data_IF_856019473523
#
_entry.id   IF_856019473523
#
_cell.length_a   1.000
_cell.length_b   1.000
_cell.length_c   1.000
_cell.angle_alpha   90.00
_cell.angle_beta   90.00
_cell.angle_gamma   90.00
#
_symmetry.space_group_name_H-M   'P 1'
#
loop_
_entity.id
_entity.type
_entity.pdbx_description
1 polymer ?
#
# COMPACT_ATOMS: atom_id res chain seq x y z
N UNK A 1 -52.41 39.35 9.90
CA UNK A 1 -52.19 37.83 10.89
C UNK A 1 -52.30 36.91 10.07
N UNK A 2 -51.48 35.84 9.72
CA UNK A 2 -49.84 35.66 10.34
C UNK A 2 -49.46 34.11 9.72
N UNK A 3 -48.61 33.98 9.16
CA UNK A 3 -48.06 32.85 9.30
C UNK A 3 -46.65 32.63 8.81
N UNK A 4 -45.88 32.66 10.14
CA UNK A 4 -44.74 32.32 10.80
C UNK A 4 -44.63 31.04 11.73
N UNK A 5 -44.71 29.94 10.48
CA UNK A 5 -44.34 28.61 10.64
C UNK A 5 -42.85 28.27 9.83
N UNK A 6 -42.00 28.87 10.40
CA UNK A 6 -40.40 28.44 9.98
C UNK A 6 -40.24 26.76 10.50
N UNK A 7 -39.77 26.21 8.85
CA UNK A 7 -39.28 24.87 8.92
C UNK A 7 -38.32 24.80 9.84
N UNK A 8 -38.36 24.47 10.82
CA UNK A 8 -36.73 24.20 11.93
C UNK A 8 -36.06 22.90 10.57
N UNK A 9 -35.29 23.41 9.81
CA UNK A 9 -34.22 22.40 9.37
C UNK A 9 -33.53 21.83 10.50
N UNK A 10 -34.00 20.55 10.91
CA UNK A 10 -33.16 20.04 11.98
C UNK A 10 -32.02 19.61 11.14
N UNK A 11 -30.74 19.44 11.95
CA UNK A 11 -29.44 19.00 11.13
C UNK A 11 -29.65 17.50 11.10
N UNK A 12 -28.88 16.93 10.31
CA UNK A 12 -28.87 15.63 9.37
C UNK A 12 -28.36 14.73 10.63
N UNK A 13 -29.24 14.56 11.33
CA UNK A 13 -29.03 13.15 12.33
C UNK A 13 -27.47 12.21 11.62
N UNK A 14 -27.17 12.46 12.61
CA UNK A 14 -25.02 11.62 12.42
C UNK A 14 -25.83 10.40 11.57
N UNK A 15 -25.64 10.04 11.03
CA UNK A 15 -25.68 8.51 10.17
C UNK A 15 -24.45 7.81 11.03
N UNK A 16 -25.10 6.98 12.02
CA UNK A 16 -24.25 5.51 12.67
C UNK A 16 -23.93 4.74 11.58
N UNK A 17 -22.68 4.71 11.10
CA UNK A 17 -22.45 3.53 9.93
C UNK A 17 -22.13 2.27 10.77
N UNK A 18 -21.61 1.42 10.24
CA UNK A 18 -21.87 -0.01 10.24
C UNK A 18 -20.88 -0.30 11.09
N UNK A 19 -19.53 0.14 10.92
CA UNK A 19 -18.17 0.71 11.53
C UNK A 19 -18.58 1.15 13.07
N UNK A 20 -19.16 2.00 13.36
CA UNK A 20 -19.88 2.83 14.90
C UNK A 20 -20.61 1.71 15.84
N UNK A 21 -21.01 0.46 15.19
CA UNK A 21 -22.00 -0.77 15.77
C UNK A 21 -21.34 -1.22 15.75
N UNK A 22 -20.11 -1.73 14.94
CA UNK A 22 -19.19 -2.67 15.45
C UNK A 22 -18.47 -2.37 16.23
N UNK A 23 -18.03 -0.91 16.85
CA UNK A 23 -17.02 -0.57 17.72
C UNK A 23 -17.30 -0.47 18.84
N UNK A 24 -19.31 -0.30 18.99
CA UNK A 24 -20.21 -0.32 20.18
C UNK A 24 -20.11 -1.79 20.66
N UNK A 25 -20.15 -2.91 19.96
CA UNK A 25 -20.08 -4.29 20.11
C UNK A 25 -19.30 -4.63 20.67
N UNK A 26 -17.97 -4.27 20.19
CA UNK A 26 -16.41 -4.55 20.88
C UNK A 26 -16.14 -4.25 21.80
N UNK A 27 -16.98 -2.65 22.46
CA UNK A 27 -17.02 -2.04 23.43
C UNK A 27 -17.59 -2.60 24.93
N UNK A 28 -18.61 -3.17 24.25
CA UNK A 28 -19.78 -3.95 25.35
C UNK A 28 -19.19 -5.22 25.55
N UNK A 29 -18.79 -5.93 24.39
CA UNK A 29 -17.83 -7.53 24.80
C UNK A 29 -16.14 -7.50 25.69
N UNK A 30 -15.72 -6.34 25.41
CA UNK A 30 -14.70 -5.78 26.77
C UNK A 30 -15.17 -5.67 27.69
N UNK A 31 -16.40 -4.92 27.85
CA UNK A 31 -16.97 -4.77 29.02
C UNK A 31 -17.41 -6.00 29.81
N UNK A 32 -17.89 -6.84 29.31
CA UNK A 32 -18.51 -8.32 29.48
C UNK A 32 -17.29 -8.95 30.19
N UNK A 33 -16.22 -8.89 29.04
CA UNK A 33 -15.29 -9.83 29.73
C UNK A 33 -14.17 -9.65 31.15
N UNK A 34 -13.98 -7.94 31.27
CA UNK A 34 -13.42 -7.38 32.18
C UNK A 34 -14.66 -7.91 33.44
N UNK A 35 -16.13 -7.80 33.05
CA UNK A 35 -16.72 -8.42 34.25
C UNK A 35 -16.92 -9.47 34.64
N UNK A 36 -16.30 -10.57 33.74
CA UNK A 36 -15.69 -12.11 33.97
C UNK A 36 -14.62 -12.06 34.58
N UNK A 37 -13.69 -11.53 34.34
CA UNK A 37 -12.27 -11.15 34.90
C UNK A 37 -12.23 -11.32 36.34
N UNK A 38 -13.15 -10.00 36.68
CA UNK A 38 -13.42 -10.00 37.89
C UNK A 38 -14.09 -10.54 38.72
N UNK A 39 -14.86 -11.16 38.50
CA UNK A 39 -15.34 -12.37 39.39
C UNK A 39 -14.98 -13.28 39.28
N UNK A 40 -13.95 -14.11 38.37
CA UNK A 40 -13.48 -14.91 38.25
C UNK A 40 -11.98 -15.25 39.79
N UNK A 41 -11.72 -13.81 39.44
CA UNK A 41 -10.44 -13.39 40.28
C UNK A 41 -10.69 -13.36 42.20
N UNK A 42 -12.34 -12.85 41.90
CA UNK A 42 -12.77 -12.94 43.29
C UNK A 42 -13.39 -14.66 43.99
N UNK A 43 -13.39 -15.39 43.22
CA UNK A 43 -13.75 -16.66 42.73
C UNK A 43 -12.25 -17.72 43.24
N UNK A 44 -11.36 -17.02 42.62
CA UNK A 44 -9.54 -17.92 42.80
C UNK A 44 -9.16 -17.16 44.52
N UNK A 45 -9.40 -16.38 44.50
CA UNK A 45 -9.09 -15.36 46.20
C UNK A 45 -9.91 -16.18 47.15
N UNK A 46 -11.28 -16.53 46.71
CA UNK A 46 -12.36 -17.58 47.83
C UNK A 46 -11.93 -19.10 47.63
N UNK A 47 -11.36 -19.90 47.02
CA UNK A 47 -10.82 -21.15 46.43
C UNK A 47 -9.35 -21.18 47.37
N UNK A 48 -8.74 -19.94 47.18
CA UNK A 48 -7.45 -19.79 48.00
C UNK A 48 -7.75 -19.88 49.87
N UNK A 49 -8.66 -19.04 49.81
CA UNK A 49 -9.09 -18.67 51.37
C UNK A 49 -9.68 -20.01 52.16
N UNK A 50 -10.76 -21.04 51.26
CA UNK A 50 -10.81 -22.31 51.67
C UNK A 50 -9.85 -23.33 51.77
N UNK A 51 -9.04 -23.08 50.73
CA UNK A 51 -7.39 -23.83 50.53
C UNK A 51 -6.31 -23.95 52.16
N UNK A 52 -6.54 -22.68 52.39
CA UNK A 52 -6.01 -21.84 53.53
C UNK A 52 -6.44 -22.73 54.76
N UNK A 53 -7.89 -22.33 55.08
CA UNK A 53 -8.90 -23.19 55.88
C UNK A 53 -8.71 -24.27 56.42
N UNK A 54 -8.66 -25.14 54.98
CA UNK A 54 -8.74 -26.54 55.24
C UNK A 54 -7.83 -27.79 55.12
N UNK A 55 -6.11 -26.53 55.33
CA UNK A 55 -4.77 -26.88 56.14
C UNK A 55 -4.44 -26.54 56.96
N UNK A 56 -5.62 -25.51 57.95
CA UNK A 56 -5.11 -25.25 59.55
C UNK A 56 -5.94 -26.52 60.00
N UNK A 57 -6.94 -27.07 59.20
CA UNK A 57 -7.99 -27.92 59.53
C UNK A 57 -7.57 -29.41 59.68
N UNK A 58 -6.06 -29.87 59.02
CA UNK A 58 -5.44 -30.82 59.11
C UNK A 58 -5.71 -31.31 57.68
N UNK A 59 -7.12 -30.92 57.00
CA UNK A 59 -8.11 -32.18 56.16
C UNK A 59 -6.97 -31.98 54.64
N UNK A 60 -5.90 -32.77 54.08
CA UNK A 60 -5.01 -32.57 53.49
C UNK A 60 -5.83 -32.93 51.86
N UNK A 61 -6.47 -34.06 51.64
CA UNK A 61 -7.23 -33.89 50.70
C UNK A 61 -8.07 -32.91 49.67
N UNK A 62 -8.98 -32.05 50.57
CA UNK A 62 -9.79 -31.67 51.03
C UNK A 62 -9.26 -30.00 50.23
N UNK A 63 -8.24 -29.79 50.70
CA UNK A 63 -7.42 -28.48 50.56
C UNK A 63 -6.79 -28.88 49.30
N UNK A 64 -5.60 -30.24 48.90
CA UNK A 64 -5.44 -31.08 47.61
C UNK A 64 -6.73 -30.34 46.12
N UNK A 65 -7.98 -30.92 46.71
CA UNK A 65 -9.15 -30.70 45.59
C UNK A 65 -9.20 -28.90 45.41
N UNK A 66 -9.84 -28.27 46.62
CA UNK A 66 -9.44 -26.56 46.26
C UNK A 66 -8.79 -26.33 45.51
N UNK A 67 -7.52 -26.79 46.00
CA UNK A 67 -6.21 -26.23 44.88
C UNK A 67 -6.36 -26.19 43.20
N UNK A 68 -6.78 -27.60 43.13
CA UNK A 68 -7.12 -28.08 41.61
C UNK A 68 -8.01 -26.90 40.94
N UNK A 69 -9.19 -26.67 41.91
CA UNK A 69 -10.26 -26.25 41.50
C UNK A 69 -9.52 -24.47 41.04
N UNK A 70 -9.03 -24.45 41.80
CA UNK A 70 -8.05 -22.67 41.62
C UNK A 70 -7.39 -22.34 40.53
N UNK A 71 -6.47 -23.24 40.28
CA UNK A 71 -5.87 -24.22 39.18
C UNK A 71 -6.73 -24.06 37.41
N UNK A 72 -7.70 -24.52 37.59
CA UNK A 72 -8.85 -24.22 36.78
C UNK A 72 -8.83 -22.92 36.24
N UNK A 73 -9.47 -22.18 37.11
CA UNK A 73 -9.85 -20.85 37.16
C UNK A 73 -8.84 -20.37 36.74
N UNK A 74 -7.29 -20.02 37.45
CA UNK A 74 -6.66 -19.13 36.69
C UNK A 74 -6.57 -20.07 35.49
N UNK A 75 -6.66 -21.11 34.84
CA UNK A 75 -6.36 -21.11 33.61
C UNK A 75 -7.70 -20.95 32.35
N UNK A 76 -8.34 -20.59 33.20
CA UNK A 76 -9.76 -19.15 32.36
C UNK A 76 -9.70 -17.95 32.28
N UNK A 77 -9.04 -17.66 33.60
CA UNK A 77 -8.86 -15.87 33.80
C UNK A 77 -7.41 -15.81 32.54
N UNK A 78 -6.34 -16.74 32.30
CA UNK A 78 -5.48 -16.11 31.25
C UNK A 78 -6.53 -16.32 29.94
N UNK A 79 -7.48 -16.91 29.56
CA UNK A 79 -7.96 -17.73 28.56
C UNK A 79 -8.60 -15.76 28.33
N UNK A 80 -9.23 -15.40 29.40
CA UNK A 80 -10.13 -14.46 29.33
C UNK A 80 -9.16 -13.16 28.86
N UNK A 81 -8.30 -12.98 29.82
CA UNK A 81 -7.02 -12.21 29.24
C UNK A 81 -6.50 -11.90 27.53
N UNK A 82 -6.19 -13.05 27.30
CA UNK A 82 -5.82 -13.19 25.60
C UNK A 82 -7.07 -12.90 24.52
N UNK A 83 -8.41 -12.99 25.51
CA UNK A 83 -9.56 -12.30 24.62
C UNK A 83 -10.01 -10.75 24.99
N UNK A 84 -9.57 -10.14 26.31
CA UNK A 84 -9.25 -8.85 26.77
C UNK A 84 -8.74 -8.23 25.28
N UNK A 85 -7.11 -8.83 25.25
CA UNK A 85 -6.12 -8.49 24.28
C UNK A 85 -6.52 -8.14 23.08
N UNK A 86 -7.38 -9.58 22.44
CA UNK A 86 -7.43 -9.55 21.14
C UNK A 86 -8.64 -8.50 20.51
N UNK A 87 -9.98 -8.14 21.51
CA UNK A 87 -10.53 -7.08 21.40
C UNK A 87 -9.94 -5.79 21.18
N UNK A 88 -9.03 -5.44 22.47
CA UNK A 88 -8.36 -4.79 22.13
C UNK A 88 -7.83 -4.00 21.26
N UNK A 89 -6.78 -4.84 20.56
CA UNK A 89 -6.11 -4.79 19.24
C UNK A 89 -7.30 -4.46 17.82
N UNK A 90 -8.16 -5.29 18.18
CA UNK A 90 -8.84 -5.22 17.45
C UNK A 90 -9.84 -3.42 17.03
N UNK A 91 -9.78 -2.73 18.11
CA UNK A 91 -10.24 -1.68 17.98
C UNK A 91 -9.36 -0.71 18.13
N UNK A 92 -7.95 -1.13 18.31
CA UNK A 92 -6.90 -0.08 17.58
C UNK A 92 -6.74 -0.17 16.41
N UNK A 93 -6.73 -1.26 15.93
CA UNK A 93 -6.88 -1.42 14.54
C UNK A 93 -7.84 -1.02 13.76
N UNK A 94 -8.91 -0.72 14.12
CA UNK A 94 -10.35 -0.21 13.55
C UNK A 94 -10.21 1.56 13.61
N UNK A 95 -9.52 1.83 15.27
CA UNK A 95 -9.08 3.33 14.85
C UNK A 95 -7.91 3.51 13.60
N UNK A 96 -6.69 2.70 13.41
CA UNK A 96 -5.72 3.23 12.75
C UNK A 96 -6.13 2.73 11.26
N UNK A 97 -7.27 1.99 10.74
CA UNK A 97 -7.82 1.96 9.51
C UNK A 97 -8.83 3.43 9.31
N UNK A 98 -9.34 3.71 10.25
CA UNK A 98 -10.30 5.15 10.29
C UNK A 98 -9.34 6.08 10.09
N UNK A 99 -8.07 6.64 10.54
CA UNK A 99 -7.27 7.47 10.22
C UNK A 99 -6.64 7.46 8.74
N UNK A 100 -6.41 5.77 7.96
CA UNK A 100 -6.10 5.59 7.20
C UNK A 100 -6.85 6.14 5.93
N UNK A 101 -8.44 5.84 6.30
CA UNK A 101 -9.46 5.94 5.37
C UNK A 101 -9.56 7.91 5.04
N UNK A 102 -9.43 8.65 6.44
CA UNK A 102 -9.28 9.86 5.79
C UNK A 102 -8.36 10.40 5.57
N UNK A 103 -7.03 9.85 5.77
CA UNK A 103 -5.86 10.43 4.96
C UNK A 103 -5.80 9.97 3.37
N UNK A 104 -6.29 9.26 2.84
CA UNK A 104 -6.43 8.49 1.91
C UNK A 104 -7.78 9.37 0.80
N UNK A 105 -9.10 10.04 2.29
CA UNK A 105 -10.21 11.02 1.66
C UNK A 105 -9.24 12.23 1.29
N UNK A 106 -8.10 12.65 2.16
CA UNK A 106 -7.63 13.53 2.02
C UNK A 106 -6.62 14.27 1.07
N UNK A 107 -5.61 12.54 0.50
CA UNK A 107 -5.04 12.82 -0.81
C UNK A 107 -6.13 12.52 -2.23
N UNK A 108 -7.03 11.91 -1.91
CA UNK A 108 -7.97 11.97 -2.91
C UNK A 108 -8.69 13.33 -3.19
N UNK A 109 -8.90 14.37 -2.33
CA UNK A 109 -8.83 15.90 -2.49
C UNK A 109 -8.11 16.41 -3.03
N UNK A 110 -6.90 16.37 -2.84
CA UNK A 110 -5.52 16.72 -3.14
C UNK A 110 -4.85 16.68 -4.72
N UNK A 111 -5.51 15.27 -4.81
CA UNK A 111 -5.45 15.07 -5.89
C UNK A 111 -6.48 15.74 -7.27
N UNK A 112 -7.47 15.85 -6.70
CA UNK A 112 -8.75 16.07 -7.36
C UNK A 112 -8.29 17.91 -7.56
N UNK A 113 -7.98 18.80 -6.43
CA UNK A 113 -7.62 19.87 -6.39
C UNK A 113 -6.05 20.31 -7.68
N UNK A 114 -4.98 18.98 -7.40
CA UNK A 114 -4.34 19.42 -8.33
C UNK A 114 -4.74 19.14 -9.87
N UNK A 115 -5.78 18.36 -10.19
CA UNK A 115 -6.21 18.16 -11.47
C UNK A 115 -6.92 19.43 -11.62
N UNK A 116 -7.89 20.16 -10.90
CA UNK A 116 -8.38 21.31 -11.23
C UNK A 116 -7.23 22.00 -11.54
N UNK A 117 -6.50 22.29 -10.75
CA UNK A 117 -5.01 23.28 -10.96
C UNK A 117 -4.72 23.17 -12.66
N UNK A 118 -4.42 21.85 -13.26
CA UNK A 118 -3.56 21.67 -14.03
C UNK A 118 -4.98 21.58 -15.18
N UNK A 119 -6.55 21.56 -14.91
CA UNK A 119 -6.59 21.99 -15.93
C UNK A 119 -6.88 23.77 -16.12
N UNK A 120 -6.83 24.14 -15.30
CA UNK A 120 -6.98 26.13 -15.60
C UNK A 120 -5.51 26.15 -16.12
N UNK A 121 -4.66 25.59 -15.62
CA UNK A 121 -2.86 26.20 -16.78
C UNK A 121 -3.92 25.12 -18.03
N UNK A 122 -4.47 25.87 -18.34
CA UNK A 122 -4.80 25.10 -20.20
C UNK A 122 -3.18 24.51 -20.56
N UNK A 123 -4.03 23.31 -21.91
CA UNK A 123 -3.03 23.29 -22.26
C UNK A 123 -2.68 24.00 -23.74
N UNK A 124 -3.59 24.84 -23.91
CA UNK A 124 -4.28 25.90 -24.42
C UNK A 124 -2.68 27.28 -24.65
N UNK A 125 -3.28 27.41 -22.67
CA UNK A 125 -1.80 28.47 -22.50
C UNK A 125 -0.64 28.25 -22.76
N UNK A 126 -0.19 27.00 -22.51
CA UNK A 126 1.04 26.42 -22.88
C UNK A 126 1.75 26.84 -24.03
N UNK A 127 1.03 25.72 -24.96
CA UNK A 127 0.67 26.26 -26.35
C UNK A 127 1.25 27.43 -26.84
N UNK A 128 -0.12 28.29 -26.44
CA UNK A 128 0.40 29.65 -26.39
C UNK A 128 1.36 30.35 -26.39
N UNK A 129 1.74 29.68 -25.17
CA UNK A 129 3.53 30.33 -24.61
C UNK A 129 4.55 29.95 -25.31
N UNK A 130 4.51 28.52 -26.06
CA UNK A 130 5.21 27.69 -26.52
C UNK A 130 5.65 28.33 -28.39
N UNK A 131 4.17 28.80 -28.54
CA UNK A 131 4.56 29.51 -29.83
C UNK A 131 4.68 31.52 -29.56
N UNK A 132 4.63 31.77 -28.99
CA UNK A 132 4.63 33.23 -28.43
C UNK A 132 6.12 33.15 -28.28
N UNK A 133 7.11 31.88 -27.28
CA UNK A 133 8.34 32.09 -27.29
C UNK A 133 9.03 31.60 -28.45
N UNK A 134 8.43 30.98 -29.44
CA UNK A 134 9.26 30.53 -31.10
C UNK A 134 9.11 32.04 -31.66
N UNK A 135 8.20 32.48 -32.09
CA UNK A 135 7.87 33.76 -32.18
C UNK A 135 8.83 35.16 -32.10
N UNK A 136 8.91 34.91 -30.72
CA UNK A 136 9.55 36.16 -30.07
C UNK A 136 11.57 35.70 -30.22
N UNK A 137 11.93 33.87 -30.10
CA UNK A 137 13.00 34.11 -30.46
C UNK A 137 13.45 34.35 -32.06
N UNK A 138 12.09 33.94 -33.38
CA UNK A 138 12.64 33.94 -34.50
C UNK A 138 12.62 35.98 -34.65
N UNK A 139 11.59 36.59 -34.11
CA UNK A 139 12.11 38.44 -33.91
C UNK A 139 13.36 38.28 -33.50
N UNK A 140 14.04 38.17 -32.22
CA UNK A 140 15.23 37.77 -31.85
C UNK A 140 16.36 37.57 -33.28
N UNK A 141 16.22 36.69 -33.32
CA UNK A 141 16.78 35.80 -35.02
C UNK A 141 16.86 37.06 -35.85
N UNK A 142 16.31 37.51 -36.07
CA UNK A 142 15.63 38.40 -37.25
C UNK A 142 16.20 40.06 -36.93
N UNK A 143 16.24 40.10 -35.86
CA UNK A 143 16.72 41.52 -35.48
C UNK A 143 18.68 41.67 -35.24
N UNK A 144 19.06 40.43 -34.88
CA UNK A 144 20.35 40.00 -34.72
C UNK A 144 21.02 39.50 -36.10
N UNK A 145 20.06 38.91 -36.96
CA UNK A 145 20.57 39.20 -38.34
C UNK A 145 20.51 40.45 -38.84
N UNK A 146 19.45 41.50 -38.95
CA UNK A 146 19.33 42.67 -39.21
C UNK A 146 20.59 43.73 -38.47
N UNK A 147 20.94 43.40 -37.24
CA UNK A 147 21.64 43.75 -36.73
C UNK A 147 23.54 43.68 -36.91
N UNK A 148 23.09 42.34 -37.68
CA UNK A 148 24.72 41.77 -38.59
C UNK A 148 25.56 41.39 -36.89
N UNK A 149 24.86 40.66 -35.89
CA UNK A 149 25.19 40.19 -35.12
C UNK A 149 25.32 38.65 -34.45
N UNK A 150 24.77 38.15 -35.92
CA UNK A 150 25.19 36.74 -36.48
C UNK A 150 26.76 36.52 -35.71
N UNK A 151 26.55 35.59 -35.14
CA UNK A 151 28.30 35.22 -35.10
C UNK A 151 29.09 34.28 -36.13
N UNK A 152 30.21 35.41 -37.08
CA UNK A 152 30.39 34.45 -37.73
C UNK A 152 31.15 33.30 -37.99
N UNK A 153 31.49 32.56 -39.12
CA UNK A 153 31.79 31.15 -39.41
C UNK A 153 33.10 31.11 -38.77
N UNK A 154 34.16 32.21 -37.94
CA UNK A 154 35.05 32.06 -37.34
C UNK A 154 35.27 32.08 -36.46
N UNK A 155 33.73 32.64 -35.69
CA UNK A 155 33.73 32.67 -34.30
C UNK A 155 32.97 31.44 -34.05
N UNK A 156 32.34 30.95 -34.90
CA UNK A 156 32.04 29.46 -34.72
C UNK A 156 32.65 28.78 -34.84
N UNK A 157 33.99 28.68 -35.49
CA UNK A 157 34.85 27.62 -35.93
C UNK A 157 36.15 27.71 -34.11
N UNK A 158 36.21 29.07 -33.83
CA UNK A 158 36.92 29.10 -32.23
C UNK A 158 35.89 28.67 -31.33
N UNK A 159 34.85 28.68 -31.29
CA UNK A 159 33.57 28.22 -30.09
C UNK A 159 34.01 26.40 -29.95
N UNK A 160 33.81 26.40 -31.24
CA UNK A 160 33.85 24.57 -31.66
C UNK A 160 35.47 24.01 -31.24
N UNK A 161 36.02 24.37 -31.17
CA UNK A 161 37.86 24.36 -30.75
C UNK A 161 38.05 24.48 -29.04
N UNK A 162 37.30 25.67 -28.95
CA UNK A 162 37.11 25.47 -27.48
C UNK A 162 35.94 24.55 -26.66
N UNK A 163 35.02 24.53 -27.49
CA UNK A 163 34.80 23.02 -26.80
C UNK A 163 35.10 22.02 -27.02
N UNK A 164 35.99 21.24 -28.19
CA UNK A 164 36.95 20.15 -28.08
C UNK A 164 37.86 19.97 -26.85
N UNK A 165 38.44 21.51 -26.63
CA UNK A 165 39.70 21.15 -25.69
C UNK A 165 38.60 21.14 -24.36
N UNK A 166 37.78 21.52 -23.69
CA UNK A 166 36.67 21.41 -22.81
C UNK A 166 36.35 19.81 -22.49
N UNK A 167 35.70 19.03 -23.73
CA UNK A 167 35.58 17.90 -24.11
C UNK A 167 37.26 16.94 -23.78
N UNK A 168 38.12 17.22 -24.44
CA UNK A 168 39.37 16.51 -24.06
C UNK A 168 40.10 17.01 -22.58
N UNK A 169 39.42 17.79 -21.97
CA UNK A 169 39.89 18.59 -20.31
C UNK A 169 39.12 17.27 -19.64
N UNK A 170 37.51 17.28 -19.56
CA UNK A 170 37.05 15.93 -19.04
C UNK A 170 37.38 14.90 -18.80
N UNK A 171 37.36 14.54 -20.50
CA UNK A 171 37.87 13.24 -20.95
C UNK A 171 39.04 12.61 -20.30
N UNK A 172 40.29 13.79 -19.94
CA UNK A 172 41.31 13.05 -18.97
C UNK A 172 41.42 13.72 -17.80
N UNK A 173 40.58 14.34 -17.49
CA UNK A 173 39.92 14.23 -16.15
C UNK A 173 39.17 12.97 -15.37
N UNK A 174 38.32 12.37 -16.21
CA UNK A 174 37.72 11.00 -16.28
C UNK A 174 38.64 10.00 -16.18
N UNK A 175 39.32 10.02 -17.60
CA UNK A 175 41.18 9.26 -17.19
C UNK A 175 41.62 9.19 -15.96
N UNK A 176 41.70 10.40 -15.87
CA UNK A 176 42.39 10.44 -14.26
C UNK A 176 41.89 9.88 -13.14
N UNK A 177 40.79 9.19 -13.04
CA UNK A 177 39.98 8.67 -12.10
C UNK A 177 39.33 7.42 -12.03
N UNK A 178 40.54 6.82 -13.12
CA UNK A 178 40.13 5.33 -13.75
C UNK A 178 41.66 4.93 -13.09
N UNK A 179 41.39 4.08 -11.87
CA UNK A 179 42.48 3.35 -11.41
C UNK A 179 43.29 2.34 -12.33
N UNK A 180 44.84 2.78 -12.55
CA UNK A 180 46.07 1.53 -13.32
C UNK A 180 45.99 0.56 -12.71
N UNK A 181 45.18 -0.63 -13.63
CA UNK A 181 45.15 -1.71 -13.13
C UNK A 181 46.78 -2.42 -13.43
N UNK A 182 47.67 -3.02 -12.56
CA UNK A 182 48.72 -3.28 -12.63
C UNK A 182 48.65 -4.32 -13.40
N UNK A 183 49.71 -4.47 -14.62
CA UNK A 183 49.66 -5.46 -15.36
C UNK A 183 51.00 -6.59 -14.28
N UNK A 184 50.42 -7.68 -13.63
CA UNK A 184 51.22 -8.30 -13.00
C UNK A 184 51.77 -9.56 -13.95
N UNK A 185 52.54 -10.05 -13.94
CA UNK A 185 52.91 -11.42 -15.13
C UNK A 185 52.18 -12.49 -13.93
N UNK A 186 52.40 -13.59 -14.99
CA UNK A 186 51.39 -15.00 -14.07
C UNK A 186 52.33 -16.42 -13.72
N UNK A 187 52.36 -15.87 -12.33
CA UNK A 187 52.60 -16.79 -11.48
C UNK A 187 52.09 -18.14 -10.90
N UNK A 188 52.91 -18.98 -11.05
CA UNK A 188 52.00 -20.77 -10.89
C UNK A 188 50.86 -20.57 -10.14
N UNK A 189 50.23 -21.37 -10.18
CA UNK A 189 49.27 -21.59 -8.66
C UNK A 189 49.41 -22.85 -8.33
N UNK A 190 50.15 -23.36 -7.41
CA UNK A 190 49.88 -24.60 -6.25
C UNK A 190 49.03 -24.02 -5.31
N UNK A 191 47.63 -24.62 -5.14
CA UNK A 191 47.03 -24.61 -3.30
C UNK A 191 46.01 -26.13 -3.70
N UNK A 192 46.08 -25.97 -3.26
CA UNK A 192 45.60 -27.93 -2.35
C UNK A 192 43.51 -27.94 -2.56
N UNK A 193 43.83 -29.01 -2.67
CA UNK A 193 42.76 -29.98 -3.03
C UNK A 193 41.65 -29.26 -1.82
N UNK A 194 40.14 -28.99 -3.07
CA UNK A 194 38.78 -28.94 -2.02
C UNK A 194 38.28 -30.58 -2.04
N UNK A 195 37.84 -30.85 -0.48
CA UNK A 195 37.44 -31.96 -0.50
C UNK A 195 36.13 -32.56 -1.07
N UNK A 196 35.86 -33.93 -1.96
CA UNK A 196 34.97 -34.48 -2.44
C UNK A 196 33.53 -34.92 -1.84
N UNK A 197 32.99 -34.01 -1.01
CA UNK A 197 31.67 -33.90 -0.47
C UNK A 197 31.00 -32.28 -0.66
N UNK A 198 31.11 -31.54 -1.61
CA UNK A 198 30.28 -30.47 -2.06
C UNK A 198 29.89 -30.94 -3.54
N UNK A 199 30.73 -31.61 -4.10
CA UNK A 199 30.67 -32.02 -5.39
C UNK A 199 29.16 -33.42 -5.66
N UNK A 200 28.62 -33.91 -4.98
CA UNK A 200 27.77 -34.62 -4.23
C UNK A 200 26.07 -33.77 -4.00
N UNK A 201 26.15 -32.35 -3.74
CA UNK A 201 25.03 -31.88 -3.27
C UNK A 201 24.06 -30.64 -4.24
N UNK A 202 25.39 -31.07 -5.52
CA UNK A 202 24.86 -30.23 -6.53
C UNK A 202 24.24 -30.95 -7.69
N UNK A 203 24.08 -32.17 -7.75
CA UNK A 203 23.51 -33.54 -8.49
C UNK A 203 22.08 -33.95 -8.20
N UNK A 204 21.28 -33.76 -7.55
CA UNK A 204 20.04 -33.94 -6.62
C UNK A 204 18.78 -32.95 -6.71
N UNK A 205 18.75 -31.56 -7.58
CA UNK A 205 17.79 -30.82 -7.83
C UNK A 205 16.83 -31.30 -9.27
N UNK A 206 15.89 -31.79 -9.27
CA UNK A 206 15.13 -32.15 -10.57
C UNK A 206 14.78 -31.48 -11.45
N UNK A 207 15.24 -31.59 -12.39
CA UNK A 207 15.01 -30.50 -13.52
C UNK A 207 13.82 -30.17 -14.16
N UNK A 208 13.65 -28.80 -14.21
CA UNK A 208 12.61 -27.80 -14.43
C UNK A 208 11.83 -28.16 -15.53
N UNK A 209 10.36 -28.07 -15.92
CA UNK A 209 9.83 -28.42 -17.63
C UNK A 209 10.24 -27.42 -18.53
N UNK A 210 11.29 -27.39 -19.45
CA UNK A 210 10.80 -26.46 -20.74
C UNK A 210 9.37 -26.48 -21.76
N UNK A 211 8.85 -25.52 -21.11
CA UNK A 211 7.99 -25.17 -22.22
C UNK A 211 7.93 -23.53 -22.83
N UNK A 212 7.99 -23.25 -23.92
CA UNK A 212 8.40 -21.72 -24.58
C UNK A 212 6.86 -21.88 -24.99
N UNK A 213 6.60 -20.22 -24.83
CA UNK A 213 4.90 -20.30 -25.38
C UNK A 213 5.43 -19.36 -26.13
N UNK A 214 5.09 -19.13 -27.95
CA UNK A 214 5.04 -18.34 -28.77
C UNK A 214 4.87 -16.99 -28.43
N UNK A 215 5.36 -15.62 -29.18
CA UNK A 215 5.11 -14.17 -28.71
C UNK A 215 3.58 -14.12 -29.18
N UNK A 216 2.68 -13.33 -28.78
CA UNK A 216 0.91 -12.85 -28.77
C UNK A 216 1.11 -11.42 -29.44
N UNK A 217 0.94 -11.18 -30.38
CA UNK A 217 0.80 -10.11 -31.63
C UNK A 217 -0.18 -8.78 -30.91
N UNK A 218 0.70 -7.77 -30.33
CA UNK A 218 -0.33 -6.71 -30.21
C UNK A 218 -1.14 -6.08 -31.41
N UNK A 219 -2.61 -5.88 -31.51
CA UNK A 219 -3.15 -5.81 -32.33
C UNK A 219 -4.57 -4.62 -32.34
N UNK A 220 -4.76 -3.32 -32.72
CA UNK A 220 -5.12 -2.45 -32.27
C UNK A 220 -6.77 -2.18 -32.18
N UNK A 221 -7.69 -1.29 -32.15
CA UNK A 221 -9.58 -2.32 -31.95
C UNK A 221 -9.51 -1.73 -32.69
N UNK A 222 -10.85 -2.16 -33.42
CA UNK A 222 -11.90 -1.56 -34.34
C UNK A 222 -13.54 -1.98 -33.71
N UNK A 223 -14.06 -0.91 -34.23
CA UNK A 223 -15.55 -0.72 -34.26
C UNK A 223 -16.88 -1.68 -34.11
N UNK A 224 -17.35 -1.60 -33.54
CA UNK A 224 -18.82 -1.69 -34.19
C UNK A 224 -19.85 -2.55 -32.75
N UNK A 225 -20.79 -1.88 -33.17
CA UNK A 225 -21.73 -2.16 -31.54
C UNK A 225 -23.00 -3.32 -32.10
N UNK A 226 -23.56 -3.94 -30.65
CA UNK A 226 -24.12 -4.69 -30.95
C UNK A 226 -25.74 -4.89 -31.41
N UNK A 227 -26.14 -5.74 -32.41
CA UNK A 227 -27.18 -5.44 -32.66
C UNK A 227 -28.62 -6.00 -32.00
N UNK A 228 -30.01 -5.72 -32.22
CA UNK A 228 -31.00 -5.91 -31.16
C UNK A 228 -31.55 -7.21 -31.34
N UNK A 229 -32.25 -7.89 -30.26
CA UNK A 229 -32.53 -9.26 -30.78
C UNK A 229 -34.23 -8.65 -30.63
N UNK A 230 -35.18 -9.15 -32.01
CA UNK A 230 -36.16 -9.39 -32.13
C UNK A 230 -37.24 -10.17 -31.72
N UNK A 231 -37.88 -9.89 -30.42
CA UNK A 231 -39.28 -10.82 -29.94
C UNK A 231 -40.10 -11.12 -31.22
N UNK A 232 -39.90 -12.29 -31.72
CA UNK A 232 -41.19 -12.62 -32.72
C UNK A 232 -41.80 -14.09 -31.76
N UNK A 233 -43.06 -13.87 -31.19
CA UNK A 233 -44.75 -14.20 -32.16
C UNK A 233 -44.61 -15.57 -32.24
N UNK A 234 -45.00 -15.97 -31.44
CA UNK A 234 -45.44 -17.59 -32.31
C UNK A 234 -46.98 -18.04 -31.22
N UNK A 235 -48.36 -17.64 -31.94
CA UNK A 235 -49.67 -17.75 -31.24
C UNK A 235 -49.66 -19.24 -31.33
N UNK A 236 -50.82 -19.75 -30.48
CA UNK A 236 -51.54 -20.78 -31.10
C UNK A 236 -50.64 -22.30 -30.98
N UNK A 237 -51.75 -23.00 -29.89
CA UNK A 237 -52.93 -23.57 -29.79
C UNK A 237 -53.31 -24.32 -27.83
N UNK A 238 -54.42 -24.48 -27.44
CA UNK A 238 -54.39 -24.64 -26.55
C UNK A 238 -54.64 -26.89 -26.53
N UNK A 239 -55.38 -27.03 -25.26
CA UNK A 239 -56.63 -27.07 -24.72
C UNK A 239 -56.13 -27.41 -23.23
N UNK A 240 -57.54 -26.73 -22.33
CA UNK A 240 -59.15 -27.33 -22.47
C UNK A 240 -58.98 -28.52 -21.08
N UNK A 241 -59.90 -28.14 -19.70
CA UNK A 241 -60.00 -29.37 -18.82
C UNK A 241 -59.03 -29.11 -17.94
N UNK A 242 -59.37 -29.54 -16.56
CA UNK A 242 -60.37 -29.48 -16.03
C UNK A 242 -59.80 -28.60 -14.12
#
# INVERSE_FOLDING_TARGET
>A
MGNLFSHSKHPPKSKITDTDRSVLQLKTQRRQLTGQRKRLEDLIARELAIARELLAAKKRERALLALKKKRLREGQLERIDKYLLNVEQVLTNIETAQRQNRLFDALKQGNAALKSLQQEVSVEEVEKLMDDSKESKEYEDRVRQALGEALTAEDDAAVLQELEQLEGAEAKEEAGQLPSVPKAEPVPADAPELSKEEAKLLEELPDAPKTRIPPETVKQPSKEGPPIAQRRAASQEAPLAA
#
